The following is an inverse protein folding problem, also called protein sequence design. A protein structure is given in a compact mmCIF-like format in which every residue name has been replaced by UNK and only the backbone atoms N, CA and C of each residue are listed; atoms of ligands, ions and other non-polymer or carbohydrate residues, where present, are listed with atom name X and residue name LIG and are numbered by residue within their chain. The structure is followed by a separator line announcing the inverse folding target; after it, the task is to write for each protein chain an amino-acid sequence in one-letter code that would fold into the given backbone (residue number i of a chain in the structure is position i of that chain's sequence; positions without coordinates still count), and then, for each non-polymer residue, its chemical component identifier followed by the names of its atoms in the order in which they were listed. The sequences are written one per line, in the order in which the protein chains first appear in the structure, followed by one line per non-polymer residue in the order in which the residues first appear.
data_IF_417409243766
#
_entry.id   IF_417409243766
#
_cell.length_a   1.000
_cell.length_b   1.000
_cell.length_c   1.000
_cell.angle_alpha   90.00
_cell.angle_beta   90.00
_cell.angle_gamma   90.00
#
_symmetry.space_group_name_H-M   'P 1'
#
loop_
_entity.id
_entity.type
_entity.pdbx_description
1 polymer ?
#
# COMPACT_ATOMS: atom_id res chain seq x y z
N UNK A 1 -77.47 12.40 -23.55
CA UNK A 1 -77.45 12.89 -24.96
C UNK A 1 -76.27 13.07 -25.23
N UNK A 2 -75.79 12.66 -26.59
CA UNK A 2 -75.77 11.67 -26.93
C UNK A 2 -74.45 11.10 -27.57
N UNK A 3 -74.17 10.02 -27.98
CA UNK A 3 -73.61 9.32 -29.14
C UNK A 3 -71.65 8.97 -29.53
N UNK A 4 -71.14 8.24 -28.97
CA UNK A 4 -71.14 6.88 -29.86
C UNK A 4 -69.77 7.51 -31.30
N UNK A 5 -69.03 6.71 -31.76
CA UNK A 5 -68.33 5.50 -31.09
C UNK A 5 -67.22 4.60 -31.92
N UNK A 6 -66.62 3.62 -31.91
CA UNK A 6 -66.08 2.66 -32.54
C UNK A 6 -64.58 2.98 -33.46
N UNK A 7 -63.85 2.02 -33.44
CA UNK A 7 -63.68 0.76 -33.96
C UNK A 7 -62.32 0.31 -33.36
N UNK A 8 -62.12 -0.44 -32.82
CA UNK A 8 -61.79 -2.03 -33.26
C UNK A 8 -61.60 -2.74 -34.30
N UNK A 9 -60.47 -3.27 -33.66
CA UNK A 9 -60.15 -5.05 -34.38
C UNK A 9 -59.34 -5.83 -34.05
N UNK A 10 -58.99 -6.65 -32.78
CA UNK A 10 -59.25 -8.20 -32.37
C UNK A 10 -57.94 -8.51 -32.97
N UNK A 11 -58.25 -10.10 -32.50
CA UNK A 11 -58.65 -10.88 -31.48
C UNK A 11 -57.67 -11.78 -30.73
N UNK A 12 -58.47 -12.75 -29.38
CA UNK A 12 -58.60 -13.93 -29.23
C UNK A 12 -57.54 -15.02 -29.07
N UNK A 13 -57.04 -15.90 -28.32
CA UNK A 13 -58.25 -16.95 -27.43
C UNK A 13 -57.71 -16.92 -25.98
N UNK A 14 -58.37 -16.82 -24.77
CA UNK A 14 -59.79 -18.04 -24.67
C UNK A 14 -59.71 -19.11 -24.25
N UNK A 15 -59.54 -19.48 -22.73
CA UNK A 15 -60.34 -20.71 -22.12
C UNK A 15 -59.52 -21.89 -21.92
N UNK A 16 -60.08 -22.98 -20.85
CA UNK A 16 -60.78 -23.02 -19.91
C UNK A 16 -59.72 -23.94 -18.83
N UNK A 17 -60.76 -24.29 -17.78
CA UNK A 17 -61.07 -24.76 -16.19
C UNK A 17 -60.45 -26.65 -16.62
N UNK A 18 -60.36 -26.99 -15.82
CA UNK A 18 -61.20 -27.94 -14.63
C UNK A 18 -60.63 -28.23 -13.05
N UNK A 19 -61.13 -28.40 -12.51
CA UNK A 19 -60.93 -29.51 -11.15
C UNK A 19 -61.05 -30.74 -11.04
N UNK A 20 -60.24 -31.34 -10.45
CA UNK A 20 -61.11 -32.92 -9.95
C UNK A 20 -59.35 -33.59 -9.31
N UNK A 21 -59.70 -33.70 -7.69
CA UNK A 21 -58.71 -34.28 -7.09
C UNK A 21 -58.81 -35.62 -7.30
N UNK A 22 -57.09 -36.27 -7.08
CA UNK A 22 -57.05 -38.01 -6.32
C UNK A 22 -55.93 -38.05 -5.63
N UNK A 23 -55.71 -38.35 -4.65
CA UNK A 23 -54.17 -39.04 -4.17
C UNK A 23 -54.01 -40.26 -4.82
N UNK A 24 -52.80 -40.40 -4.92
CA UNK A 24 -52.14 -41.58 -4.74
C UNK A 24 -50.32 -41.45 -4.55
N UNK A 25 -49.91 -42.65 -4.02
CA UNK A 25 -48.72 -43.02 -3.47
C UNK A 25 -46.75 -42.40 -3.94
N UNK A 26 -46.47 -42.29 -3.57
CA UNK A 26 -44.68 -42.94 -3.56
C UNK A 26 -43.87 -42.42 -4.95
N UNK A 27 -42.80 -41.65 -4.94
CA UNK A 27 -40.98 -42.24 -5.00
C UNK A 27 -40.36 -40.90 -4.81
N UNK A 28 -39.27 -41.49 -3.37
CA UNK A 28 -38.55 -41.02 -3.54
C UNK A 28 -37.02 -40.49 -4.38
N UNK A 29 -37.02 -39.02 -4.56
CA UNK A 29 -35.83 -38.80 -4.90
C UNK A 29 -35.07 -37.10 -4.16
N UNK A 30 -34.21 -37.84 -3.32
CA UNK A 30 -32.98 -36.96 -2.87
C UNK A 30 -32.25 -36.83 -4.53
N UNK A 31 -32.18 -35.33 -4.92
CA UNK A 31 -31.35 -34.79 -5.36
C UNK A 31 -30.63 -33.93 -4.49
N UNK A 32 -29.03 -34.86 -4.24
CA UNK A 32 -28.08 -34.41 -3.96
C UNK A 32 -27.45 -33.03 -4.57
N UNK A 33 -27.59 -31.50 -4.23
CA UNK A 33 -27.17 -30.38 -4.21
C UNK A 33 -25.62 -30.86 -3.62
N UNK A 34 -24.65 -31.44 -4.67
CA UNK A 34 -23.46 -31.16 -4.39
C UNK A 34 -22.79 -29.56 -4.36
N UNK A 35 -23.06 -28.82 -3.55
CA UNK A 35 -22.22 -26.91 -3.21
C UNK A 35 -21.00 -27.12 -3.52
N UNK A 36 -20.34 -26.96 -4.55
CA UNK A 36 -18.74 -26.86 -5.08
C UNK A 36 -18.77 -25.58 -4.43
N UNK A 37 -18.50 -25.16 -3.37
CA UNK A 37 -17.65 -24.54 -2.91
C UNK A 37 -16.30 -24.24 -3.54
N UNK A 38 -16.42 -23.93 -4.56
CA UNK A 38 -15.25 -22.61 -5.29
C UNK A 38 -14.81 -21.97 -4.02
N UNK A 39 -13.32 -22.35 -3.32
CA UNK A 39 -12.88 -21.04 -2.71
C UNK A 39 -12.45 -19.65 -3.33
N UNK A 40 -13.01 -19.02 -3.17
CA UNK A 40 -12.38 -17.50 -3.86
C UNK A 40 -10.95 -17.24 -3.19
N UNK A 41 -9.81 -18.02 -4.13
CA UNK A 41 -8.78 -17.61 -3.88
C UNK A 41 -8.53 -16.28 -3.96
N UNK A 42 -8.36 -15.05 -2.83
CA UNK A 42 -8.62 -13.96 -3.02
C UNK A 42 -6.88 -13.78 -3.39
N UNK A 43 -7.27 -12.63 -4.73
CA UNK A 43 -6.24 -12.58 -5.10
C UNK A 43 -4.99 -12.21 -4.53
N UNK A 44 -3.87 -13.09 -4.50
CA UNK A 44 -1.82 -12.70 -3.71
C UNK A 44 -2.19 -11.38 -3.77
N UNK A 45 -1.77 -10.59 -2.72
CA UNK A 45 -1.28 -9.08 -2.19
C UNK A 45 -0.17 -8.49 -3.56
N UNK A 46 -0.90 -7.51 -4.29
CA UNK A 46 0.57 -7.25 -4.82
C UNK A 46 1.77 -7.04 -4.12
N UNK A 47 1.30 -6.46 -2.66
CA UNK A 47 2.71 -5.56 -1.47
C UNK A 47 2.89 -7.22 -1.00
N UNK A 48 3.42 -8.29 -1.61
CA UNK A 48 3.48 -9.64 -0.76
C UNK A 48 4.59 -10.36 -1.73
N UNK A 49 5.31 -10.63 -1.62
CA UNK A 49 6.38 -11.76 -2.31
C UNK A 49 5.68 -13.09 -3.01
N UNK A 50 5.43 -13.38 -3.70
CA UNK A 50 4.97 -15.02 -4.16
C UNK A 50 5.37 -16.28 -2.79
N UNK A 51 4.64 -16.34 -2.61
CA UNK A 51 4.83 -17.83 -1.64
C UNK A 51 4.95 -17.31 -0.02
N UNK A 52 4.98 -16.11 -0.04
CA UNK A 52 5.13 -15.33 1.43
C UNK A 52 3.88 -14.55 2.45
N UNK A 53 3.63 -14.68 3.46
CA UNK A 53 2.39 -14.56 4.23
C UNK A 53 2.49 -13.53 5.39
N UNK A 54 3.54 -14.70 5.91
CA UNK A 54 3.71 -14.12 7.42
C UNK A 54 4.63 -14.07 8.39
N UNK A 55 5.89 -13.55 9.27
CA UNK A 55 6.72 -13.78 9.54
C UNK A 55 6.45 -14.65 10.73
N UNK A 56 7.63 -15.05 11.37
CA UNK A 56 7.90 -16.00 12.28
C UNK A 56 7.43 -15.04 13.91
N UNK A 57 6.88 -15.40 14.88
CA UNK A 57 6.51 -14.52 15.99
C UNK A 57 7.82 -14.41 16.65
N UNK A 58 8.60 -15.67 16.37
CA UNK A 58 10.25 -15.09 17.31
C UNK A 58 11.10 -14.46 16.45
N UNK A 59 10.93 -14.25 15.18
CA UNK A 59 11.74 -13.41 13.93
C UNK A 59 12.04 -11.75 14.59
N UNK A 60 13.41 -11.79 14.10
CA UNK A 60 14.43 -10.37 14.24
C UNK A 60 13.98 -9.84 13.73
N UNK A 61 13.78 -8.49 13.77
CA UNK A 61 13.55 -7.18 12.75
C UNK A 61 14.26 -6.35 12.97
N UNK A 62 15.55 -6.28 11.69
CA UNK A 62 16.15 -4.77 11.79
C UNK A 62 15.29 -3.42 10.99
N UNK A 63 15.52 -2.41 11.92
CA UNK A 63 14.50 -1.36 11.23
C UNK A 63 15.94 -0.29 11.07
N UNK A 64 16.36 -0.04 9.83
CA UNK A 64 17.37 0.61 9.55
C UNK A 64 16.63 2.48 9.27
N UNK A 65 17.60 3.18 9.73
CA UNK A 65 17.15 4.80 9.70
C UNK A 65 16.44 5.11 8.57
N UNK A 66 15.30 5.84 8.50
CA UNK A 66 14.71 5.97 7.36
C UNK A 66 15.79 6.93 6.25
N UNK A 67 15.65 6.98 5.09
CA UNK A 67 16.47 7.84 4.38
C UNK A 67 15.07 8.94 3.65
N UNK A 68 15.05 9.99 4.57
CA UNK A 68 14.17 11.29 4.70
C UNK A 68 14.68 12.66 4.13
N UNK A 69 14.00 13.19 3.55
CA UNK A 69 14.36 14.76 3.45
C UNK A 69 13.22 15.91 3.23
N UNK A 70 12.95 16.69 3.39
CA UNK A 70 12.17 17.54 3.39
C UNK A 70 12.47 18.75 2.76
N UNK A 71 11.63 19.58 1.89
CA UNK A 71 11.19 20.52 1.17
C UNK A 71 10.48 21.59 1.17
N UNK A 72 10.66 23.08 1.30
CA UNK A 72 10.35 24.21 0.58
C UNK A 72 10.15 24.62 -0.43
N UNK A 73 9.03 24.54 -0.87
CA UNK A 73 8.34 24.77 -2.58
C UNK A 73 8.42 26.37 -2.21
N UNK A 74 9.23 27.28 -2.80
CA UNK A 74 8.98 28.86 -3.06
C UNK A 74 7.54 29.25 -3.90
N UNK A 75 7.70 30.60 -3.84
CA UNK A 75 6.56 30.88 -4.78
C UNK A 75 6.84 30.88 -6.32
N UNK A 76 8.06 30.94 -6.66
CA UNK A 76 8.63 30.47 -7.94
C UNK A 76 8.74 29.51 -8.12
N UNK A 77 8.42 28.73 -7.20
CA UNK A 77 7.97 26.99 -7.64
C UNK A 77 9.95 25.84 -7.25
N UNK A 78 10.73 26.53 -6.99
CA UNK A 78 11.72 26.51 -6.37
C UNK A 78 11.53 25.58 -5.21
N UNK A 79 12.13 23.87 -5.31
CA UNK A 79 12.55 23.22 -4.32
C UNK A 79 13.65 23.57 -3.57
N UNK A 80 13.81 23.71 -2.51
CA UNK A 80 14.59 24.33 -1.72
C UNK A 80 15.06 22.76 -0.20
N UNK A 81 15.72 22.25 -0.12
CA UNK A 81 15.71 20.83 1.14
C UNK A 81 15.77 21.89 2.48
N UNK A 82 15.00 21.23 3.69
CA UNK A 82 15.34 21.94 4.55
C UNK A 82 15.66 20.98 5.79
N UNK A 83 17.03 21.03 6.28
CA UNK A 83 17.28 20.25 7.41
C UNK A 83 16.65 20.61 8.61
N UNK A 84 16.31 21.38 9.00
CA UNK A 84 15.54 21.67 10.38
C UNK A 84 14.34 21.09 10.11
N UNK A 85 13.61 20.88 8.77
CA UNK A 85 12.22 20.17 8.53
C UNK A 85 12.53 18.96 8.58
N UNK A 86 13.49 18.41 7.97
CA UNK A 86 14.35 16.50 7.91
C UNK A 86 14.50 16.09 9.32
N UNK A 87 14.75 17.08 10.25
CA UNK A 87 15.45 16.65 11.38
C UNK A 87 14.00 16.36 12.64
N UNK A 88 13.21 17.56 12.37
CA UNK A 88 12.03 17.00 13.17
C UNK A 88 11.37 15.89 12.37
N UNK A 89 11.26 15.71 10.99
CA UNK A 89 10.68 14.66 10.95
C UNK A 89 10.87 13.28 11.05
N UNK A 90 12.34 13.33 10.94
CA UNK A 90 12.94 11.58 11.63
C UNK A 90 12.94 11.88 12.73
N UNK A 91 12.54 12.58 14.18
CA UNK A 91 12.19 12.14 15.20
C UNK A 91 10.99 11.97 15.07
N UNK A 92 10.01 12.41 14.42
CA UNK A 92 8.94 12.29 14.93
C UNK A 92 8.37 10.85 14.41
N UNK A 93 9.27 10.80 12.88
CA UNK A 93 9.09 9.51 12.45
C UNK A 93 9.06 7.86 13.37
N UNK A 94 10.66 8.55 14.07
CA UNK A 94 11.50 7.33 14.58
C UNK A 94 9.82 6.97 16.15
N UNK A 95 10.18 8.35 16.55
CA UNK A 95 8.52 7.56 17.41
C UNK A 95 7.16 7.16 16.74
N UNK A 96 6.80 7.39 15.73
CA UNK A 96 5.73 7.19 15.02
C UNK A 96 5.80 5.35 14.91
N UNK A 97 6.94 4.82 14.55
CA UNK A 97 7.47 3.35 14.18
C UNK A 97 7.59 3.02 15.50
N UNK A 98 8.15 3.50 16.76
CA UNK A 98 8.17 3.24 18.20
C UNK A 98 6.38 2.94 18.66
N UNK A 99 5.51 3.50 18.54
CA UNK A 99 4.31 3.67 18.76
C UNK A 99 3.20 2.60 17.73
N UNK A 100 4.35 1.50 16.84
CA UNK A 100 3.62 0.62 16.08
C UNK A 100 4.43 -0.55 17.08
N UNK A 101 5.59 -0.42 17.95
CA UNK A 101 5.84 -2.05 18.35
C UNK A 101 5.08 -3.27 18.01
N UNK A 102 4.04 -3.02 18.15
CA UNK A 102 3.29 -4.57 18.55
C UNK A 102 2.86 -4.98 17.05
N UNK A 103 2.86 -4.32 16.09
CA UNK A 103 2.90 -4.29 14.47
C UNK A 103 4.23 -4.78 14.19
N UNK A 104 5.49 -4.40 14.45
CA UNK A 104 6.81 -4.71 14.44
C UNK A 104 7.20 -5.88 14.71
N UNK A 105 6.97 -6.12 16.31
CA UNK A 105 7.09 -7.35 16.81
C UNK A 105 7.98 -7.49 18.22
N UNK A 106 7.95 -8.45 18.70
CA UNK A 106 8.97 -8.14 20.17
C UNK A 106 10.39 -8.37 19.69
N UNK A 107 11.06 -8.61 19.10
CA UNK A 107 12.86 -8.70 18.75
C UNK A 107 13.31 -7.79 17.77
N UNK A 108 12.50 -6.49 17.88
CA UNK A 108 13.17 -5.35 17.00
C UNK A 108 14.52 -4.34 17.51
N UNK A 109 15.12 -4.63 16.43
CA UNK A 109 16.61 -3.73 17.07
C UNK A 109 16.75 -2.79 15.54
N UNK A 110 17.08 -1.34 15.87
CA UNK A 110 17.37 -0.07 15.31
C UNK A 110 18.34 0.14 15.39
N UNK A 111 19.04 0.68 13.72
CA UNK A 111 20.70 0.87 13.76
C UNK A 111 20.54 2.31 13.63
N UNK A 112 21.36 3.39 14.46
CA UNK A 112 21.58 4.70 14.24
C UNK A 112 22.66 5.16 12.67
N UNK A 113 22.00 6.32 12.41
CA UNK A 113 22.96 6.28 11.36
C UNK A 113 24.48 6.19 11.22
N UNK A 114 25.02 6.46 12.05
CA UNK A 114 26.72 5.90 12.11
C UNK A 114 26.64 4.53 11.70
N UNK A 115 25.71 3.28 12.72
CA UNK A 115 25.92 2.03 12.03
C UNK A 115 25.11 1.79 10.91
N UNK A 116 24.76 2.48 10.45
CA UNK A 116 23.64 2.70 9.10
C UNK A 116 24.54 2.72 7.70
N UNK A 117 25.52 3.41 8.53
CA UNK A 117 26.83 3.52 7.65
C UNK A 117 27.78 2.81 7.15
N UNK A 118 28.21 2.18 7.99
CA UNK A 118 28.81 0.42 8.02
C UNK A 118 27.98 -0.07 6.36
N UNK A 119 27.21 -0.12 6.43
CA UNK A 119 26.01 -0.83 5.19
C UNK A 119 25.73 0.11 4.39
N UNK A 120 26.02 1.69 3.96
CA UNK A 120 26.12 2.22 2.78
C UNK A 120 25.78 1.35 1.88
N UNK A 121 26.47 0.64 0.87
CA UNK A 121 26.72 0.11 -0.39
C UNK A 121 25.19 -0.88 -0.27
N UNK A 122 24.91 -2.09 0.69
CA UNK A 122 23.55 -2.89 0.88
C UNK A 122 22.55 -1.66 0.75
N UNK A 123 22.27 -0.44 1.79
CA UNK A 123 21.63 0.55 1.60
C UNK A 123 20.96 1.13 -0.10
N UNK A 124 21.88 1.61 -0.85
CA UNK A 124 22.54 1.81 -2.31
C UNK A 124 21.75 0.86 -3.29
N UNK A 125 22.18 -0.34 -2.83
CA UNK A 125 21.68 -1.65 -3.85
C UNK A 125 20.04 -1.55 -3.79
N UNK A 126 19.84 -1.51 -2.15
CA UNK A 126 18.25 -1.52 -1.84
C UNK A 126 17.47 -0.36 -2.27
N UNK A 127 17.95 0.37 -2.32
CA UNK A 127 17.24 1.98 -3.42
C UNK A 127 17.11 1.86 -4.74
N UNK A 128 18.30 1.30 -5.64
CA UNK A 128 17.80 0.90 -6.85
C UNK A 128 16.81 0.27 -6.88
N UNK A 129 17.05 -1.22 -5.93
CA UNK A 129 15.87 -2.36 -6.28
C UNK A 129 14.44 -1.55 -5.79
N UNK A 130 14.29 -0.79 -5.11
CA UNK A 130 13.14 -0.06 -4.45
C UNK A 130 12.98 0.97 -5.56
N UNK A 131 13.44 1.71 -6.28
CA UNK A 131 13.07 2.31 -7.22
C UNK A 131 12.71 1.62 -8.48
N UNK A 132 13.71 0.64 -9.09
CA UNK A 132 12.77 -0.30 -9.73
C UNK A 132 11.69 -0.81 -9.67
N UNK A 133 11.17 -1.03 -8.25
CA UNK A 133 9.60 -1.24 -7.84
C UNK A 133 9.14 -0.45 -7.83
N UNK A 134 9.12 0.74 -7.71
CA UNK A 134 7.69 1.85 -7.70
C UNK A 134 7.81 2.21 -9.15
N UNK A 135 8.89 2.37 -10.39
CA UNK A 135 8.49 2.32 -11.59
C UNK A 135 7.75 1.33 -12.28
N UNK A 136 8.05 0.37 -12.38
CA UNK A 136 7.92 -1.19 -12.75
C UNK A 136 6.35 -2.17 -11.73
N UNK A 137 6.46 -1.84 -11.02
CA UNK A 137 5.23 -2.90 -9.91
C UNK A 137 3.86 -2.25 -10.03
N UNK A 138 3.67 -0.70 -10.20
CA UNK A 138 2.70 -0.08 -10.05
C UNK A 138 1.48 -0.40 -11.08
N UNK A 139 1.53 -1.33 -12.21
CA UNK A 139 0.76 -1.39 -12.98
C UNK A 139 1.47 -0.29 -14.15
N UNK A 140 0.37 -0.67 -15.45
CA UNK A 140 0.72 0.16 -16.58
C UNK A 140 1.73 0.23 -17.72
N UNK A 141 1.99 0.94 -18.42
CA UNK A 141 2.70 0.87 -19.09
C UNK A 141 4.49 0.81 -19.18
N UNK A 142 4.81 1.06 -17.79
CA UNK A 142 6.39 0.56 -17.60
C UNK A 142 6.10 -0.84 -17.02
N UNK A 143 5.14 -1.63 -16.58
CA UNK A 143 5.08 -2.87 -15.95
C UNK A 143 6.30 -3.75 -16.90
N UNK A 144 6.92 -4.56 -15.91
CA UNK A 144 7.66 -5.70 -16.93
C UNK A 144 6.92 -6.56 -17.57
N UNK A 145 7.18 -7.24 -18.11
CA UNK A 145 5.68 -7.92 -18.48
C UNK A 145 6.13 -9.31 -17.81
N UNK A 146 8.06 -9.76 -18.15
CA UNK A 146 8.23 -11.06 -17.63
C UNK A 146 7.56 -11.43 -16.28
N UNK A 147 7.39 -10.13 -15.07
CA UNK A 147 7.24 -10.49 -13.77
C UNK A 147 5.98 -10.50 -13.67
N UNK A 148 5.10 -10.14 -14.53
CA UNK A 148 3.55 -10.61 -14.41
C UNK A 148 3.18 -9.62 -13.14
N UNK A 149 3.58 -8.68 -12.80
CA UNK A 149 3.18 -7.81 -11.19
C UNK A 149 3.71 -8.79 -10.11
N UNK A 150 4.09 -9.66 -9.79
CA UNK A 150 4.55 -10.28 -9.36
C UNK A 150 5.52 -9.35 -8.41
N UNK A 151 5.36 -9.72 -6.97
CA UNK A 151 6.87 -8.49 -5.95
C UNK A 151 7.70 -9.57 -6.03
N UNK A 152 8.67 -10.47 -6.86
CA UNK A 152 9.46 -10.67 -7.17
C UNK A 152 11.09 -10.11 -7.58
N UNK A 153 11.55 -9.50 -6.45
CA UNK A 153 12.88 -8.54 -6.33
C UNK A 153 13.52 -9.21 -5.31
N UNK A 154 14.97 -9.07 -5.51
CA UNK A 154 16.07 -9.61 -4.69
C UNK A 154 17.56 -9.04 -4.73
N UNK A 155 17.58 -8.45 -3.42
CA UNK A 155 19.16 -7.61 -3.48
C UNK A 155 20.49 -9.05 -3.56
N UNK A 156 19.82 -10.30 -3.18
CA UNK A 156 20.51 -11.28 -3.23
C UNK A 156 21.34 -11.42 -2.15
N UNK A 157 22.63 -12.13 -2.56
CA UNK A 157 23.41 -12.42 -1.24
C UNK A 157 24.26 -11.06 -0.44
N UNK A 158 23.81 -10.07 -0.83
CA UNK A 158 24.47 -8.62 -0.66
C UNK A 158 23.57 -8.19 0.56
N UNK A 159 23.23 -9.03 1.19
CA UNK A 159 22.36 -8.45 2.97
C UNK A 159 23.17 -9.55 3.66
N UNK A 160 24.22 -10.32 3.41
CA UNK A 160 25.11 -11.23 4.03
C UNK A 160 25.81 -10.29 5.22
N UNK A 161 26.32 -9.32 4.84
CA UNK A 161 26.92 -8.68 5.73
C UNK A 161 25.91 -8.01 7.11
N UNK A 162 24.94 -7.65 6.58
CA UNK A 162 23.90 -7.10 7.28
C UNK A 162 23.32 -8.22 8.72
N UNK A 163 23.06 -9.66 8.09
CA UNK A 163 22.82 -10.91 8.70
C UNK A 163 23.64 -11.32 9.57
N UNK A 164 24.98 -11.32 9.37
CA UNK A 164 25.91 -11.72 10.09
C UNK A 164 26.19 -10.90 11.29
N UNK A 165 26.28 -9.28 10.70
CA UNK A 165 26.17 -8.71 12.29
C UNK A 165 25.60 -8.17 13.22
N UNK A 166 23.86 -8.29 12.87
CA UNK A 166 22.82 -7.94 13.62
C UNK A 166 22.50 -9.36 14.21
N UNK A 167 22.37 -10.23 13.22
CA UNK A 167 21.79 -11.33 13.41
C UNK A 167 20.50 -11.40 13.00
N UNK A 168 19.74 -10.30 12.72
CA UNK A 168 17.91 -10.17 12.18
C UNK A 168 17.80 -10.72 11.15
N UNK A 169 16.70 -11.33 11.10
CA UNK A 169 15.90 -12.44 9.96
C UNK A 169 15.21 -11.42 9.12
N UNK A 170 14.92 -9.96 9.49
CA UNK A 170 14.51 -9.07 8.40
C UNK A 170 14.45 -7.73 8.75
N UNK A 171 15.20 -7.47 7.34
CA UNK A 171 15.00 -5.86 7.39
C UNK A 171 14.16 -4.65 7.38
N UNK A 172 14.14 -4.10 7.92
CA UNK A 172 12.69 -2.84 7.37
C UNK A 172 13.76 -1.67 6.85
N UNK A 173 13.15 -1.30 5.36
CA UNK A 173 13.49 -0.26 4.70
C UNK A 173 12.85 0.97 4.78
N UNK A 174 13.14 2.22 4.71
CA UNK A 174 12.16 3.20 4.57
C UNK A 174 12.47 4.45 4.08
N UNK A 175 12.31 4.60 2.72
CA UNK A 175 12.39 5.90 2.20
C UNK A 175 11.46 7.34 2.23
N UNK A 176 11.30 8.64 2.62
CA UNK A 176 10.55 9.81 2.73
C UNK A 176 11.42 10.64 1.95
N UNK A 177 9.91 11.40 0.67
CA UNK A 177 10.34 12.60 0.35
C UNK A 177 9.28 13.77 0.62
N UNK A 178 8.92 14.49 1.37
CA UNK A 178 8.15 15.53 1.41
C UNK A 178 8.04 17.33 0.95
N UNK A 179 7.53 17.64 0.93
CA UNK A 179 7.57 18.93 0.51
C UNK A 179 6.40 20.23 0.81
N UNK A 180 6.74 20.93 0.76
CA UNK A 180 5.69 22.18 1.78
C UNK A 180 5.91 23.48 1.01
N UNK A 181 4.50 23.70 0.64
CA UNK A 181 4.47 25.16 0.04
C UNK A 181 5.00 26.59 1.67
N UNK A 182 5.94 26.90 0.95
CA UNK A 182 6.46 28.47 1.44
C UNK A 182 5.53 29.49 2.39
N UNK A 183 5.04 30.23 3.10
CA UNK A 183 4.57 31.10 3.26
C UNK A 183 4.30 32.13 1.91
N UNK A 184 5.18 32.67 1.30
CA UNK A 184 4.78 33.45 -0.27
C UNK A 184 4.16 32.63 -0.91
N UNK A 185 4.40 31.46 -1.20
CA UNK A 185 4.25 30.66 -2.29
C UNK A 185 1.99 29.78 -1.46
N UNK A 186 2.15 29.90 -0.15
CA UNK A 186 0.51 30.29 0.14
C UNK A 186 0.11 31.34 -0.19
N UNK A 187 0.87 32.07 0.20
CA UNK A 187 -0.35 33.12 0.08
C UNK A 187 -0.44 33.83 -2.02
N UNK A 188 0.33 33.30 -2.45
CA UNK A 188 0.39 33.38 -4.02
C UNK A 188 -0.26 32.04 -4.40
N UNK A 189 -1.16 31.09 -3.94
CA UNK A 189 -1.74 30.24 -3.90
C UNK A 189 -3.17 30.56 -3.77
N UNK A 190 -3.02 31.54 -2.38
CA UNK A 190 -4.43 32.03 -2.33
C UNK A 190 -5.23 33.12 -3.25
N UNK A 191 -3.95 34.14 -3.52
CA UNK A 191 -4.51 34.65 -4.97
C UNK A 191 -4.90 34.28 -5.96
N UNK A 192 -4.04 33.39 -6.28
CA UNK A 192 -4.49 32.41 -7.78
C UNK A 192 -5.57 31.93 -7.80
N UNK A 193 -6.03 31.01 -6.37
CA UNK A 193 -7.32 30.69 -6.17
C UNK A 193 -8.54 31.53 -6.55
N UNK A 194 -8.20 32.56 -5.78
CA UNK A 194 -9.64 33.91 -6.02
C UNK A 194 -9.51 33.79 -7.68
N UNK A 195 -8.52 33.60 -8.46
CA UNK A 195 -8.77 33.70 -9.82
C UNK A 195 -9.25 32.59 -10.50
N UNK A 196 -9.79 31.78 -9.81
CA UNK A 196 -9.76 30.35 -10.41
C UNK A 196 -8.83 29.52 -10.52
N UNK A 197 -7.50 29.57 -10.23
CA UNK A 197 -6.26 28.94 -10.57
C UNK A 197 -5.89 27.74 -9.48
N UNK A 198 -6.09 26.44 -9.69
CA UNK A 198 -6.03 24.78 -8.55
C UNK A 198 -4.37 24.94 -8.45
N UNK A 199 -3.76 25.40 -7.69
CA UNK A 199 -1.57 24.75 -7.06
C UNK A 199 -2.04 23.77 -6.23
N UNK A 200 -0.91 23.01 -6.27
CA UNK A 200 -0.58 21.87 -5.09
C UNK A 200 0.74 22.66 -4.36
N UNK A 201 0.08 22.30 -3.13
CA UNK A 201 1.06 22.96 -1.80
C UNK A 201 1.88 22.62 -1.62
N UNK A 202 2.24 20.69 -1.61
CA UNK A 202 3.17 19.70 -1.59
C UNK A 202 3.04 18.67 -1.68
N UNK A 203 3.62 17.56 -1.92
CA UNK A 203 3.46 16.29 -2.24
C UNK A 203 4.59 15.46 -1.15
N UNK A 204 3.85 14.01 -0.94
CA UNK A 204 4.87 13.21 0.13
C UNK A 204 4.59 12.21 -0.64
N UNK A 205 5.99 11.68 -1.07
CA UNK A 205 6.07 10.50 -1.58
C UNK A 205 7.07 9.66 -0.58
N UNK A 206 7.11 7.79 -0.81
CA UNK A 206 7.47 7.22 0.02
C UNK A 206 7.11 5.97 0.01
N UNK A 207 8.37 5.00 0.11
CA UNK A 207 8.18 3.56 0.57
C UNK A 207 8.53 3.40 2.08
N UNK A 208 7.83 1.92 2.12
CA UNK A 208 8.50 0.59 3.42
C UNK A 208 8.66 -0.80 2.51
N UNK A 209 9.66 -0.93 2.91
CA UNK A 209 10.47 -2.42 2.29
C UNK A 209 10.81 -3.42 3.14
N UNK A 210 9.96 -4.64 3.28
CA UNK A 210 10.67 -5.57 4.40
C UNK A 210 11.58 -6.95 3.32
N UNK A 211 12.36 -6.88 3.91
CA UNK A 211 13.59 -7.86 3.44
C UNK A 211 14.01 -8.81 3.88
N UNK A 212 13.93 -10.13 3.18
CA UNK A 212 14.33 -11.82 4.22
C UNK A 212 15.95 -11.76 4.00
N UNK A 213 16.90 -11.51 5.20
CA UNK A 213 17.91 -11.28 5.29
C UNK A 213 18.92 -12.58 5.30
N UNK A 214 17.92 -14.30 4.91
CA UNK A 214 18.30 -15.29 5.02
C UNK A 214 18.40 -15.72 3.05
N UNK A 215 17.71 -14.84 2.44
CA UNK A 215 17.30 -14.95 0.81
C UNK A 215 18.17 -13.68 -0.12
N UNK A 216 17.48 -12.01 0.84
CA UNK A 216 17.86 -11.26 0.04
C UNK A 216 16.41 -10.65 -0.61
N UNK A 217 15.35 -11.84 -0.70
CA UNK A 217 14.27 -11.39 -1.31
C UNK A 217 13.68 -10.25 -0.70
N UNK A 218 12.85 -9.23 -1.75
CA UNK A 218 12.02 -8.48 -1.07
C UNK A 218 10.78 -9.08 -0.88
N UNK A 219 10.09 -9.22 0.32
CA UNK A 219 9.50 -10.37 1.05
C UNK A 219 7.58 -9.52 1.30
N UNK A 220 7.74 -8.20 1.12
CA UNK A 220 6.87 -6.68 1.38
C UNK A 220 7.03 -5.53 0.99
N UNK A 221 6.22 -4.72 0.09
CA UNK A 221 6.68 -3.62 -0.03
C UNK A 221 5.22 -2.80 -0.45
N UNK A 222 5.56 -1.53 0.70
CA UNK A 222 4.06 -0.63 0.31
C UNK A 222 4.64 1.28 -0.20
N UNK A 223 3.71 1.63 -1.04
CA UNK A 223 4.26 2.81 -1.21
C UNK A 223 3.29 3.81 -0.71
N UNK A 224 3.36 5.33 -0.83
CA UNK A 224 2.85 6.18 -0.48
C UNK A 224 2.79 7.33 -1.17
N UNK A 225 2.09 7.94 -1.92
CA UNK A 225 2.05 9.14 -2.41
C UNK A 225 0.66 9.75 -1.91
N UNK A 226 0.98 11.17 -1.15
CA UNK A 226 -0.24 11.64 -1.45
C UNK A 226 0.00 13.51 -1.00
N UNK A 227 -0.85 14.18 -1.08
CA UNK A 227 -1.14 15.40 -1.35
C UNK A 227 -1.01 16.61 -0.02
N UNK A 228 -1.32 15.73 1.78
CA UNK A 228 -1.48 15.98 2.69
C UNK A 228 -0.86 15.17 4.02
N UNK A 229 -0.69 15.64 4.91
CA UNK A 229 0.04 15.25 5.76
C UNK A 229 1.29 15.76 6.18
N UNK A 230 1.57 16.75 7.56
CA UNK A 230 2.93 17.13 7.91
C UNK A 230 3.79 15.97 8.56
N UNK A 231 5.08 15.80 8.28
CA UNK A 231 6.19 15.02 8.78
C UNK A 231 6.90 15.71 10.18
N UNK A 232 6.81 16.90 10.13
CA UNK A 232 7.30 17.77 11.01
C UNK A 232 6.16 17.98 12.37
N UNK A 233 5.11 17.50 12.26
CA UNK A 233 4.20 17.73 13.33
C UNK A 233 3.51 16.21 13.69
N UNK A 234 3.72 15.73 15.34
CA UNK A 234 3.75 14.54 15.25
C UNK A 234 2.64 13.48 15.31
N UNK A 235 1.58 13.82 15.11
CA UNK A 235 0.61 13.35 14.49
C UNK A 235 0.28 12.98 13.46
N UNK A 236 0.66 13.63 12.55
CA UNK A 236 0.55 13.40 10.96
C UNK A 236 1.71 12.07 10.41
N UNK A 237 2.66 12.49 11.50
CA UNK A 237 3.96 11.33 11.22
C UNK A 237 3.93 10.07 11.49
N UNK A 238 2.66 9.75 12.80
CA UNK A 238 2.32 8.96 13.04
C UNK A 238 1.33 8.27 11.88
N UNK A 239 0.29 8.84 11.17
CA UNK A 239 -0.47 8.52 9.80
C UNK A 239 0.24 8.30 8.97
N UNK A 240 1.41 8.92 9.08
CA UNK A 240 2.03 8.58 7.83
C UNK A 240 3.41 6.96 7.73
N UNK A 241 3.01 7.11 9.46
CA UNK A 241 3.62 5.20 9.36
C UNK A 241 2.90 4.12 9.67
N UNK A 242 1.83 4.60 9.99
CA UNK A 242 0.66 3.62 9.30
C UNK A 242 0.28 3.89 8.08
N UNK A 243 0.06 4.55 7.48
CA UNK A 243 -0.06 4.25 5.73
C UNK A 243 1.43 3.73 4.86
N UNK A 244 2.50 4.00 5.56
CA UNK A 244 3.26 2.84 5.24
C UNK A 244 3.59 1.69 5.44
N UNK A 245 3.40 1.70 6.57
CA UNK A 245 3.02 -0.21 7.45
C UNK A 245 2.04 -0.94 6.84
N UNK A 246 0.85 -0.13 6.01
CA UNK A 246 0.27 -0.95 5.68
C UNK A 246 0.15 -2.17 5.10
N UNK A 247 -0.72 -3.34 5.52
CA UNK A 247 -0.56 -4.53 5.10
C UNK A 247 1.16 -5.18 5.58
N UNK A 248 1.47 -4.63 6.14
CA UNK A 248 2.93 -5.21 7.03
C UNK A 248 2.61 -6.35 7.53
N UNK A 249 3.21 -7.73 7.39
CA UNK A 249 3.50 -8.83 7.35
C UNK A 249 3.18 -9.22 8.97
N UNK A 250 2.30 -9.83 8.90
CA UNK A 250 1.83 -10.20 10.55
C UNK A 250 2.65 -11.22 11.15
N UNK A 251 3.11 -11.47 12.28
CA UNK A 251 3.25 -12.63 13.00
C UNK A 251 2.91 -13.77 12.96
N UNK A 252 3.10 -15.19 12.81
CA UNK A 252 2.60 -16.37 12.94
C UNK A 252 2.68 -16.86 14.53
#
# INVERSE_FOLDING_TARGET
MPTLASHLTRPLLLAALFAAAAAHAQDAQVASAAASTAASREAPSRHLAPGFTTRAADSRLLVLPADMELFSISAGGVVEPRNDWTEAAQKNFAAGLASQRARLGTQVTELNALQADEFAEVTALHRAVADAIQLHHRGGWMELPTKNRALDWSLGDAVRPLKERTGADYALFTWVRDSYASSERKLAMVALAALGAISLGGEQTGYASLVDLNTGRIVWFNQLSRMSGDLREPAPAVETVEALLKGFPALK
#
